data_IF_410327522780
#
_entry.id   IF_410327522780
#
_cell.length_a   1.000
_cell.length_b   1.000
_cell.length_c   1.000
_cell.angle_alpha   90.00
_cell.angle_beta   90.00
_cell.angle_gamma   90.00
#
_symmetry.space_group_name_H-M   'P 1'
#
loop_
_entity.id
_entity.type
_entity.pdbx_description
1 polymer ?
#
# COMPACT_ATOMS: atom_id res chain seq x y z
N UNK A 1 -48.85 -27.89 27.56
CA UNK A 1 -47.72 -27.69 26.94
C UNK A 1 -46.47 -27.12 27.49
N UNK A 2 -45.86 -27.77 28.30
CA UNK A 2 -44.78 -27.30 29.21
C UNK A 2 -43.56 -26.93 28.23
N UNK A 3 -43.50 -27.29 27.05
CA UNK A 3 -42.23 -27.39 26.66
C UNK A 3 -41.86 -25.94 25.69
N UNK A 4 -42.71 -25.22 25.29
CA UNK A 4 -42.78 -23.94 24.70
C UNK A 4 -42.50 -22.60 25.93
N UNK A 5 -42.45 -22.55 27.34
CA UNK A 5 -41.99 -21.42 27.96
C UNK A 5 -40.12 -21.79 28.55
N UNK A 6 -39.67 -23.05 28.17
CA UNK A 6 -38.75 -23.60 28.86
C UNK A 6 -37.74 -22.86 27.57
N UNK A 7 -38.47 -23.05 26.33
CA UNK A 7 -37.52 -22.75 25.03
C UNK A 7 -37.18 -21.03 24.74
N UNK A 8 -38.66 -20.75 25.29
CA UNK A 8 -38.25 -18.79 25.18
C UNK A 8 -37.51 -18.41 26.42
N UNK A 9 -37.61 -19.11 27.20
CA UNK A 9 -36.78 -18.58 28.45
C UNK A 9 -35.38 -18.98 28.34
N UNK A 10 -34.73 -19.89 27.10
CA UNK A 10 -33.39 -20.30 27.27
C UNK A 10 -32.89 -19.00 25.92
N UNK A 11 -33.46 -18.82 25.26
CA UNK A 11 -33.83 -17.88 23.35
C UNK A 11 -33.40 -16.90 24.37
N UNK A 12 -33.77 -15.73 25.23
CA UNK A 12 -34.06 -14.61 25.79
C UNK A 12 -32.66 -14.54 26.71
N UNK A 13 -32.29 -15.54 26.99
CA UNK A 13 -30.81 -15.41 28.31
C UNK A 13 -29.98 -15.65 27.11
N UNK A 14 -30.07 -16.39 26.26
CA UNK A 14 -28.98 -16.50 24.92
C UNK A 14 -28.73 -15.23 23.99
N UNK A 15 -29.71 -14.43 23.95
CA UNK A 15 -30.07 -13.21 23.15
C UNK A 15 -29.56 -12.17 23.86
N UNK A 16 -29.43 -12.36 25.04
CA UNK A 16 -28.58 -11.14 25.89
C UNK A 16 -27.55 -11.28 26.34
N UNK A 17 -26.62 -12.37 26.50
CA UNK A 17 -25.50 -12.65 26.64
C UNK A 17 -24.58 -12.63 25.27
N UNK A 18 -25.31 -12.74 24.41
CA UNK A 18 -25.18 -12.38 22.59
C UNK A 18 -24.41 -11.09 22.66
N UNK A 19 -25.36 -10.34 23.14
CA UNK A 19 -25.45 -8.64 22.99
C UNK A 19 -24.71 -7.77 24.22
N UNK A 20 -24.37 -8.43 24.77
CA UNK A 20 -23.30 -7.96 25.77
C UNK A 20 -22.22 -8.68 25.41
N UNK A 21 -21.26 -10.05 25.22
CA UNK A 21 -20.26 -10.37 24.20
C UNK A 21 -19.97 -9.44 22.85
N UNK A 22 -21.14 -8.95 22.06
CA UNK A 22 -20.98 -8.23 20.98
C UNK A 22 -20.40 -6.38 21.46
N UNK A 23 -20.80 -6.20 22.57
CA UNK A 23 -20.65 -4.84 23.45
C UNK A 23 -19.50 -4.45 23.13
N UNK A 24 -18.87 -5.77 24.20
CA UNK A 24 -17.65 -5.66 24.56
C UNK A 24 -16.10 -6.05 23.42
N UNK A 25 -16.82 -6.57 22.37
CA UNK A 25 -15.77 -7.22 21.27
C UNK A 25 -15.48 -5.79 20.25
N UNK A 26 -16.12 -5.20 20.32
CA UNK A 26 -15.77 -3.39 18.73
C UNK A 26 -14.59 -2.95 19.51
N UNK A 27 -13.99 -2.11 20.43
CA UNK A 27 -13.05 -1.26 20.65
C UNK A 27 -11.34 -2.14 20.54
N UNK A 28 -11.29 -3.52 20.47
CA UNK A 28 -9.80 -3.91 20.48
C UNK A 28 -9.14 -3.89 19.09
N UNK A 29 -10.54 -3.84 18.12
CA UNK A 29 -10.04 -3.90 16.37
C UNK A 29 -9.19 -2.53 15.79
N UNK A 30 -8.76 -1.64 16.79
CA UNK A 30 -8.58 -0.07 15.98
C UNK A 30 -6.80 0.11 16.46
N UNK A 31 -6.52 -0.68 17.65
CA UNK A 31 -4.97 -0.26 17.90
C UNK A 31 -3.78 -1.17 16.87
N UNK A 32 -3.93 -1.31 16.17
CA UNK A 32 -3.13 -2.21 15.38
C UNK A 32 -2.69 -1.45 13.58
N UNK A 33 -2.73 -0.39 14.15
CA UNK A 33 -2.30 0.05 12.89
C UNK A 33 -1.15 1.93 13.33
N UNK A 34 -0.10 1.51 13.66
CA UNK A 34 0.82 1.75 14.31
C UNK A 34 1.91 1.22 14.34
N UNK A 35 2.42 0.55 13.34
CA UNK A 35 4.11 0.34 13.96
C UNK A 35 4.57 0.70 12.26
N UNK A 36 4.81 1.46 11.76
CA UNK A 36 5.22 2.20 10.59
C UNK A 36 6.61 2.52 11.73
N UNK A 37 7.64 2.28 11.89
CA UNK A 37 8.84 2.59 12.10
C UNK A 37 9.18 3.49 10.86
N UNK A 38 9.07 4.87 11.20
CA UNK A 38 10.22 5.78 10.33
C UNK A 38 11.07 5.18 10.00
N UNK A 39 11.72 4.74 9.00
CA UNK A 39 13.13 5.05 8.26
C UNK A 39 13.34 6.31 8.91
N UNK A 40 15.24 6.26 9.39
CA UNK A 40 15.88 7.43 9.43
C UNK A 40 16.07 8.15 7.88
N UNK A 41 15.44 9.09 7.32
CA UNK A 41 15.79 9.91 6.56
C UNK A 41 16.65 10.50 6.59
N UNK A 42 18.14 9.97 6.42
CA UNK A 42 19.31 11.17 6.33
C UNK A 42 20.57 9.50 6.40
N UNK A 43 20.23 9.46 5.72
CA UNK A 43 22.21 9.18 5.45
C UNK A 43 22.49 10.29 4.59
N UNK A 44 23.35 10.70 5.29
CA UNK A 44 23.81 11.92 5.01
C UNK A 44 25.55 11.15 4.76
N UNK A 45 25.70 11.08 2.99
CA UNK A 45 26.78 10.21 2.49
C UNK A 45 26.47 9.46 1.83
N UNK A 46 24.88 8.81 1.28
CA UNK A 46 24.39 8.00 0.19
C UNK A 46 24.68 8.98 -0.98
N UNK A 47 25.31 8.05 -2.11
CA UNK A 47 25.56 8.54 -3.34
C UNK A 47 24.62 7.45 -4.26
N UNK A 48 24.01 8.20 -5.17
CA UNK A 48 23.25 7.41 -6.06
C UNK A 48 23.68 6.61 -6.66
N UNK A 49 23.56 5.23 -6.90
CA UNK A 49 24.70 3.95 -7.18
C UNK A 49 24.11 3.01 -8.39
N UNK A 50 22.35 3.24 -8.88
CA UNK A 50 22.01 2.83 -9.39
C UNK A 50 20.62 3.58 -10.08
N UNK A 51 20.57 3.56 -11.31
CA UNK A 51 19.35 4.37 -11.92
C UNK A 51 18.32 2.84 -12.86
N UNK A 52 17.17 2.62 -12.36
CA UNK A 52 16.61 1.43 -13.12
C UNK A 52 15.18 2.10 -14.08
N UNK A 53 15.61 1.88 -15.18
CA UNK A 53 14.39 2.01 -16.08
C UNK A 53 13.14 1.14 -16.33
N UNK A 54 12.06 1.09 -16.35
CA UNK A 54 11.14 -0.09 -16.73
C UNK A 54 10.32 0.89 -17.97
N UNK A 55 9.55 -0.08 -19.08
CA UNK A 55 10.54 -1.10 -19.43
C UNK A 55 11.79 -0.65 -20.20
N UNK A 56 12.96 -1.89 -20.02
CA UNK A 56 14.07 -1.94 -20.73
C UNK A 56 13.51 -1.65 -22.41
N UNK A 57 12.28 -1.79 -23.02
CA UNK A 57 11.74 -1.71 -24.52
C UNK A 57 10.77 -1.94 -24.78
N UNK A 58 10.49 -1.54 -25.27
CA UNK A 58 8.49 -0.93 -25.90
C UNK A 58 8.85 -1.41 -27.55
N UNK A 59 7.89 -2.09 -28.12
CA UNK A 59 7.13 -1.47 -29.70
C UNK A 59 6.22 -0.74 -29.46
N UNK A 60 6.16 0.07 -30.36
CA UNK A 60 5.06 1.26 -30.22
C UNK A 60 4.79 1.39 -31.69
N UNK A 61 3.51 1.24 -31.88
CA UNK A 61 2.79 1.66 -33.36
C UNK A 61 2.75 3.37 -33.97
N UNK A 62 2.78 3.11 -34.93
CA UNK A 62 2.64 4.67 -35.37
C UNK A 62 1.77 5.70 -34.47
N UNK A 63 1.86 6.58 -34.07
CA UNK A 63 1.57 7.47 -32.85
C UNK A 63 1.21 7.25 -31.63
N UNK A 64 1.38 5.71 -31.51
CA UNK A 64 1.25 5.22 -29.70
C UNK A 64 2.12 6.18 -28.99
N UNK A 65 1.45 6.44 -27.60
CA UNK A 65 2.59 7.24 -26.74
C UNK A 65 2.31 5.98 -25.39
N UNK A 66 3.85 6.41 -24.40
CA UNK A 66 3.94 4.97 -24.08
C UNK A 66 4.88 5.82 -22.29
N UNK A 67 4.80 5.75 -21.22
CA UNK A 67 5.34 5.67 -20.03
C UNK A 67 6.61 5.32 -19.60
N UNK A 68 7.66 5.04 -19.15
CA UNK A 68 8.73 4.97 -18.65
C UNK A 68 8.83 5.32 -17.57
N UNK A 69 8.77 4.18 -16.07
CA UNK A 69 9.30 4.79 -14.96
C UNK A 69 11.06 4.79 -14.79
N UNK A 70 11.50 5.68 -14.07
CA UNK A 70 12.55 6.01 -13.49
C UNK A 70 12.32 5.53 -11.96
N UNK A 71 13.31 4.27 -11.21
CA UNK A 71 13.54 4.75 -10.02
C UNK A 71 15.27 4.80 -9.83
N UNK A 72 15.72 5.52 -8.87
CA UNK A 72 17.03 5.62 -8.70
C UNK A 72 17.35 4.93 -7.17
N UNK A 73 18.73 4.10 -6.48
CA UNK A 73 18.75 3.93 -5.60
C UNK A 73 19.92 4.36 -5.45
N UNK A 74 20.16 4.08 -3.84
CA UNK A 74 21.29 4.53 -3.04
C UNK A 74 22.04 3.52 -3.02
N UNK A 75 23.28 3.45 -2.76
CA UNK A 75 24.57 2.30 -2.30
C UNK A 75 23.78 2.03 -1.34
N UNK A 76 22.90 2.37 -0.44
CA UNK A 76 22.88 1.66 0.60
C UNK A 76 21.12 0.32 0.30
N UNK A 77 21.09 0.82 -1.31
CA UNK A 77 19.93 -0.38 -1.65
C UNK A 77 18.34 1.02 -1.13
N UNK A 78 18.37 1.92 -0.81
CA UNK A 78 17.24 3.06 -0.60
C UNK A 78 16.83 3.43 -2.23
N UNK A 79 15.48 3.74 -2.08
CA UNK A 79 15.18 4.49 -2.64
C UNK A 79 15.63 5.67 -2.70
N UNK A 80 15.78 6.68 -3.92
CA UNK A 80 16.31 8.15 -3.93
C UNK A 80 15.18 8.79 -4.93
N UNK A 81 15.28 10.26 -4.37
CA UNK A 81 14.79 11.02 -5.10
C UNK A 81 15.92 11.83 -6.14
N UNK A 82 15.38 11.69 -7.45
CA UNK A 82 16.50 12.06 -8.43
C UNK A 82 15.44 12.77 -9.36
N UNK A 83 16.38 13.94 -10.28
CA UNK A 83 15.87 14.72 -11.11
C UNK A 83 16.57 14.18 -12.49
N UNK A 84 15.49 13.39 -13.49
CA UNK A 84 15.72 12.51 -14.75
C UNK A 84 16.20 13.75 -15.93
N UNK A 85 16.61 13.93 -16.28
CA UNK A 85 16.46 14.51 -17.90
C UNK A 85 16.43 13.21 -19.31
N UNK A 86 15.64 13.15 -20.04
CA UNK A 86 14.89 12.50 -20.52
C UNK A 86 15.55 13.36 -22.11
N UNK A 87 15.93 12.02 -22.80
CA UNK A 87 16.44 12.35 -24.21
C UNK A 87 15.91 11.14 -25.49
N UNK A 88 15.99 11.45 -26.47
CA UNK A 88 15.54 10.32 -27.35
C UNK A 88 16.54 10.62 -29.11
N UNK A 89 16.45 9.36 -29.52
CA UNK A 89 17.30 9.53 -30.83
C UNK A 89 15.79 9.78 -32.34
N UNK A 90 14.72 9.40 -32.05
CA UNK A 90 13.66 9.88 -32.27
C UNK A 90 12.81 10.06 -31.69
N UNK A 91 11.04 10.56 -32.53
CA UNK A 91 9.95 10.74 -31.75
C UNK A 91 10.30 12.11 -30.57
N UNK A 92 9.25 11.73 -30.14
CA UNK A 92 9.74 13.11 -28.49
C UNK A 92 9.23 12.30 -27.30
N UNK A 93 10.11 13.05 -26.62
CA UNK A 93 9.56 12.51 -25.17
C UNK A 93 9.49 13.59 -23.97
N UNK A 94 8.39 13.59 -23.09
CA UNK A 94 8.43 14.40 -21.82
C UNK A 94 8.71 14.00 -21.06
N UNK A 95 8.61 14.97 -19.91
CA UNK A 95 8.69 14.09 -18.66
C UNK A 95 7.28 15.10 -17.77
N UNK A 96 6.32 14.78 -18.45
CA UNK A 96 5.45 15.79 -18.00
C UNK A 96 4.25 14.67 -17.28
N UNK A 97 4.32 13.56 -17.52
CA UNK A 97 3.09 12.64 -17.39
C UNK A 97 2.07 12.18 -18.31
#
# INVERSE_FOLDING_TARGET
>A
MPFGHKLAHRLALLKDRFVHAALLALPVAAFVMACEKPLPTSSTGGTIADLVISPKNVTLHLNDTFEFTAAAFMNTGDSANVSVTWSTTYGSVTDLG
#
